data_IF_804747775228
#
_entry.id   IF_804747775228
#
_cell.length_a   1.000
_cell.length_b   1.000
_cell.length_c   1.000
_cell.angle_alpha   90.00
_cell.angle_beta   90.00
_cell.angle_gamma   90.00
#
_symmetry.space_group_name_H-M   'P 1'
#
loop_
_entity.id
_entity.type
_entity.pdbx_description
1 polymer ?
#
# COMPACT_ATOMS: atom_id res chain seq x y z
N UNK A 1 -0.07 5.83 -0.26
CA UNK A 1 0.43 4.57 0.52
C UNK A 1 -0.85 4.05 1.41
N UNK A 2 -1.22 3.57 1.41
CA UNK A 2 -2.88 3.15 2.49
C UNK A 2 -2.31 1.90 3.24
N UNK A 3 -2.23 2.01 4.46
CA UNK A 3 -1.78 1.16 5.79
C UNK A 3 -0.56 2.16 6.46
N UNK A 4 -0.48 1.98 7.90
CA UNK A 4 0.69 2.52 8.60
C UNK A 4 1.19 1.35 9.58
N UNK A 5 1.17 -0.13 8.94
CA UNK A 5 1.64 -1.28 9.67
C UNK A 5 3.10 -1.18 8.67
N UNK A 6 3.87 -2.54 9.39
CA UNK A 6 4.83 -2.89 9.10
C UNK A 6 5.03 -2.59 7.22
N UNK A 7 4.40 -3.19 6.68
CA UNK A 7 4.22 -3.34 5.10
C UNK A 7 4.33 -1.88 4.72
N UNK A 8 3.32 -1.29 5.31
CA UNK A 8 3.13 0.34 4.92
C UNK A 8 4.49 1.29 4.88
N UNK A 9 5.13 1.22 5.93
CA UNK A 9 6.35 2.13 6.34
C UNK A 9 7.50 1.30 5.92
N UNK A 10 7.47 -0.10 5.22
CA UNK A 10 8.57 -0.52 4.34
C UNK A 10 8.48 -0.49 3.24
N UNK A 11 7.34 -0.20 2.44
CA UNK A 11 7.07 0.40 1.45
C UNK A 11 7.71 2.07 1.20
N UNK A 12 7.02 2.73 2.18
CA UNK A 12 6.97 3.74 2.35
C UNK A 12 8.97 4.52 2.23
N UNK A 13 9.50 3.54 3.63
CA UNK A 13 10.74 3.85 3.09
C UNK A 13 11.42 3.64 2.05
N UNK A 14 11.43 2.34 1.34
CA UNK A 14 11.75 2.12 0.10
C UNK A 14 11.25 3.17 -0.77
N UNK A 15 10.50 3.52 -1.40
CA UNK A 15 10.03 4.91 -2.30
C UNK A 15 10.59 5.99 -1.67
N UNK A 16 10.93 6.39 -0.56
CA UNK A 16 11.59 7.49 0.06
C UNK A 16 13.23 7.02 -0.69
N UNK A 17 13.37 6.23 -0.03
CA UNK A 17 14.82 5.97 -0.70
C UNK A 17 14.96 6.22 -2.20
N UNK A 18 14.26 5.73 -3.40
CA UNK A 18 13.97 6.20 -4.25
C UNK A 18 13.69 7.34 -4.77
N UNK A 19 13.40 8.42 -4.15
CA UNK A 19 13.11 9.84 -3.97
C UNK A 19 11.81 9.83 -4.63
N UNK A 20 10.92 8.63 -4.18
CA UNK A 20 9.43 9.44 -4.63
C UNK A 20 8.77 9.75 -3.16
N UNK A 21 8.05 10.88 -3.63
CA UNK A 21 7.26 11.39 -2.63
C UNK A 21 6.12 10.53 -2.71
N UNK A 22 5.85 10.00 -1.09
CA UNK A 22 4.56 9.28 -0.55
C UNK A 22 3.56 10.04 0.36
N UNK A 23 2.59 9.99 0.66
CA UNK A 23 1.58 10.21 1.73
C UNK A 23 1.18 8.71 1.93
N UNK A 24 1.50 8.30 3.39
CA UNK A 24 0.84 7.11 4.04
C UNK A 24 -0.20 7.59 4.85
N UNK A 25 -1.46 6.81 4.35
CA UNK A 25 -2.50 6.85 4.83
C UNK A 25 -3.03 5.30 6.11
N UNK A 26 -3.96 5.89 7.03
CA UNK A 26 -4.08 4.61 7.49
C UNK A 26 -5.35 3.94 6.51
N UNK A 27 -5.32 2.55 6.81
CA UNK A 27 -6.12 1.23 5.82
C UNK A 27 -7.80 1.55 5.83
N UNK A 28 -7.77 1.06 4.76
CA UNK A 28 -9.26 1.12 4.09
C UNK A 28 -10.30 0.53 5.53
N UNK A 29 -10.81 1.55 6.39
CA UNK A 29 -11.24 1.55 7.30
C UNK A 29 -12.70 0.61 6.95
N UNK A 30 -13.54 -0.83 6.87
CA UNK A 30 -15.02 -1.19 6.68
C UNK A 30 -15.00 -1.46 8.60
N UNK A 31 -15.71 -0.71 9.01
CA UNK A 31 -16.37 -0.37 10.27
C UNK A 31 -15.97 -1.36 11.88
N UNK A 32 -14.76 -2.33 11.48
CA UNK A 32 -13.70 -2.88 12.61
C UNK A 32 -12.79 -2.51 12.66
N UNK A 33 -12.14 -2.88 14.10
CA UNK A 33 -10.99 -1.85 14.24
C UNK A 33 -10.06 -2.80 13.47
N UNK A 34 -9.12 -1.92 12.57
CA UNK A 34 -8.20 -2.06 12.00
C UNK A 34 -6.71 -2.95 12.83
N UNK A 35 -6.89 -2.56 14.00
CA UNK A 35 -5.66 -3.07 14.94
C UNK A 35 -5.69 -3.87 15.54
N UNK A 36 -6.94 -4.70 15.62
CA UNK A 36 -7.21 -6.17 15.51
C UNK A 36 -6.75 -7.22 15.03
N UNK A 37 -6.12 -7.06 13.77
CA UNK A 37 -5.56 -8.09 12.90
C UNK A 37 -4.27 -8.10 13.08
N UNK A 38 -3.80 -6.92 13.42
CA UNK A 38 -2.12 -6.07 13.83
C UNK A 38 -1.84 -7.58 15.36
N UNK A 39 -2.89 -7.19 16.19
CA UNK A 39 -2.85 -8.15 17.58
C UNK A 39 -3.33 -9.47 17.43
N UNK A 40 -3.72 -10.02 16.62
CA UNK A 40 -4.34 -11.51 16.76
C UNK A 40 -2.93 -11.95 15.82
N UNK A 41 -2.53 -11.04 14.52
CA UNK A 41 -1.19 -11.96 14.26
C UNK A 41 0.09 -12.19 15.12
N UNK A 42 0.55 -11.28 16.00
CA UNK A 42 1.49 -11.00 16.69
C UNK A 42 1.33 -12.80 17.30
N UNK A 43 0.04 -12.79 17.86
CA UNK A 43 -0.36 -14.05 18.71
C UNK A 43 -0.26 -15.76 17.95
N UNK A 44 -0.28 -15.51 16.35
CA UNK A 44 -0.13 -16.56 15.62
C UNK A 44 1.33 -16.69 15.34
N UNK A 45 2.42 -16.19 15.46
CA UNK A 45 3.74 -15.57 15.30
C UNK A 45 4.87 -16.43 16.69
N UNK A 46 5.76 -17.67 16.28
CA UNK A 46 6.64 -17.82 17.25
C UNK A 46 7.27 -17.11 17.92
N UNK A 47 7.76 -16.99 19.13
CA UNK A 47 8.07 -15.55 20.03
C UNK A 47 9.35 -14.93 19.68
N UNK A 48 9.81 -15.72 18.42
CA UNK A 48 11.07 -15.39 18.26
C UNK A 48 10.63 -14.26 16.86
N UNK A 49 9.71 -14.76 16.01
CA UNK A 49 9.65 -14.15 14.38
C UNK A 49 8.74 -12.79 14.85
N UNK A 50 7.76 -12.75 16.71
CA UNK A 50 7.42 -11.40 17.13
C UNK A 50 8.60 -11.06 17.33
N UNK A 51 9.15 -11.23 18.10
CA UNK A 51 10.86 -10.02 18.63
C UNK A 51 11.22 -9.68 17.50
N UNK A 52 11.46 -10.34 16.15
CA UNK A 52 11.79 -10.12 14.71
C UNK A 52 10.74 -8.28 14.28
N UNK A 53 9.30 -8.78 14.35
CA UNK A 53 8.20 -8.49 13.48
C UNK A 53 8.28 -6.74 14.46
N UNK A 54 8.45 -6.61 15.40
CA UNK A 54 8.32 -5.72 16.09
C UNK A 54 9.83 -4.91 16.77
N UNK A 55 10.85 -5.41 16.35
CA UNK A 55 12.35 -4.54 15.91
C UNK A 55 12.59 -4.18 14.93
N UNK A 56 11.56 -4.81 13.44
CA UNK A 56 11.64 -4.17 12.37
C UNK A 56 10.61 -3.18 12.49
N UNK A 57 9.70 -3.16 13.25
CA UNK A 57 8.61 -2.35 13.05
C UNK A 57 9.32 -0.86 13.48
N UNK A 58 9.67 -0.95 14.23
CA UNK A 58 10.49 -0.07 15.71
C UNK A 58 11.39 0.77 14.33
N UNK A 59 12.19 0.05 13.24
CA UNK A 59 13.24 0.59 12.93
C UNK A 59 12.75 1.27 11.90
N UNK A 60 11.45 0.99 11.32
CA UNK A 60 10.97 1.49 10.14
C UNK A 60 10.36 3.03 10.91
N UNK A 61 9.34 2.74 11.92
CA UNK A 61 9.03 4.27 12.67
C UNK A 61 10.35 5.06 13.01
N UNK A 62 10.75 4.56 13.41
CA UNK A 62 12.09 5.51 13.60
C UNK A 62 12.91 6.31 12.31
N UNK A 63 12.91 5.32 11.04
CA UNK A 63 13.25 5.79 10.01
C UNK A 63 12.28 6.95 9.12
N UNK A 64 11.16 6.15 9.77
CA UNK A 64 9.96 7.49 9.34
C UNK A 64 10.11 8.92 9.72
N UNK A 65 10.35 9.00 11.14
CA UNK A 65 10.75 10.32 11.27
C UNK A 65 12.32 11.05 11.36
N UNK A 66 13.08 9.91 11.34
CA UNK A 66 14.09 10.86 10.90
C UNK A 66 14.27 11.42 9.36
N UNK A 67 13.61 10.58 8.60
CA UNK A 67 13.35 11.12 7.31
C UNK A 67 11.93 12.10 7.05
N UNK A 68 11.39 12.21 8.05
CA UNK A 68 10.33 13.23 7.92
C UNK A 68 9.54 12.86 6.50
N UNK A 69 8.90 11.03 6.69
CA UNK A 69 7.88 10.76 5.75
C UNK A 69 6.18 11.15 6.54
N UNK A 70 5.57 11.53 5.39
CA UNK A 70 4.11 11.91 5.62
C UNK A 70 3.33 10.85 5.81
N UNK A 71 3.43 10.20 7.25
CA UNK A 71 2.68 9.59 7.95
C UNK A 71 1.66 9.57 8.67
N UNK A 72 0.18 9.35 7.95
CA UNK A 72 -0.79 9.76 8.86
C UNK A 72 -1.49 8.72 9.49
N UNK A 73 -1.07 9.05 10.42
CA UNK A 73 -1.87 7.72 11.66
C UNK A 73 -3.31 7.74 11.92
N UNK A 74 -4.04 8.78 11.62
CA UNK A 74 -5.46 9.25 12.26
C UNK A 74 -6.22 10.02 11.03
N UNK A 75 -5.61 9.28 9.59
CA UNK A 75 -6.56 9.70 8.74
C UNK A 75 -6.82 8.33 7.54
N UNK A 76 -7.61 7.86 8.12
CA UNK A 76 -8.10 6.79 7.38
C UNK A 76 -8.49 6.65 5.53
N UNK A 77 -8.10 5.80 4.94
CA UNK A 77 -8.72 5.77 3.08
C UNK A 77 -10.07 5.64 3.46
N UNK A 78 -11.35 6.38 3.12
CA UNK A 78 -13.07 5.82 2.90
C UNK A 78 -13.16 5.29 1.43
N UNK A 79 -12.45 5.71 0.57
CA UNK A 79 -13.00 5.61 -1.10
C UNK A 79 -11.50 5.73 -1.91
N UNK A 80 -11.56 4.87 -2.75
CA UNK A 80 -10.06 4.93 -3.39
C UNK A 80 -11.04 4.83 -5.06
N UNK A 81 -11.14 5.66 -6.04
CA UNK A 81 -11.54 5.71 -7.16
C UNK A 81 -10.21 6.05 -7.93
N UNK A 82 -10.68 5.37 -9.25
CA UNK A 82 -9.96 5.74 -10.46
C UNK A 82 -10.29 6.96 -11.10
N UNK A 83 -9.50 8.04 -11.36
CA UNK A 83 -9.95 9.07 -11.76
C UNK A 83 -9.29 9.56 -13.56
N UNK A 84 -10.17 9.34 -14.58
CA UNK A 84 -9.24 9.25 -15.88
C UNK A 84 -9.80 10.51 -16.38
N UNK A 85 -8.99 11.27 -16.76
CA UNK A 85 -8.87 12.51 -17.75
C UNK A 85 -9.73 12.43 -18.97
N UNK A 86 -10.85 12.80 -19.38
CA UNK A 86 -11.45 13.42 -20.50
C UNK A 86 -10.33 13.95 -21.71
N UNK A 87 -8.95 14.20 -21.24
CA UNK A 87 -8.28 14.54 -22.60
C UNK A 87 -7.59 12.68 -22.45
N UNK A 88 -7.89 12.49 -24.34
CA UNK A 88 -6.88 11.26 -24.74
C UNK A 88 -5.38 11.25 -24.36
N UNK A 89 -5.03 10.26 -23.83
CA UNK A 89 -3.89 9.71 -23.45
C UNK A 89 -3.32 10.85 -22.23
N UNK A 90 -4.04 11.22 -21.28
CA UNK A 90 -3.71 11.79 -20.34
C UNK A 90 -3.62 11.04 -18.79
N UNK A 91 -2.08 10.99 -18.13
CA UNK A 91 -2.14 9.73 -17.12
C UNK A 91 -3.47 9.79 -16.25
N UNK A 92 -3.72 8.21 -16.32
CA UNK A 92 -5.05 8.07 -15.03
C UNK A 92 -4.50 8.42 -13.49
N UNK A 93 -5.33 8.91 -12.94
CA UNK A 93 -4.94 8.89 -11.15
C UNK A 93 -5.73 8.16 -10.35
N UNK A 94 -5.23 8.33 -9.22
CA UNK A 94 -6.17 7.75 -7.88
C UNK A 94 -6.85 8.86 -6.95
N UNK A 95 -7.72 9.11 -6.77
CA UNK A 95 -8.63 9.64 -5.90
C UNK A 95 -8.49 8.99 -4.64
N UNK A 96 -7.49 9.00 -3.19
CA UNK A 96 -8.38 8.81 -1.99
C UNK A 96 -8.76 9.47 -0.77
N UNK A 97 -9.99 9.29 -1.04
CA UNK A 97 -10.98 9.94 0.00
C UNK A 97 -10.70 9.48 1.17
N UNK A 98 -10.47 10.67 2.01
CA UNK A 98 -10.11 10.97 3.48
C UNK A 98 -11.04 11.31 4.28
N UNK A 99 -10.80 11.60 6.11
CA UNK A 99 -11.82 12.69 6.44
C UNK A 99 -11.31 14.17 6.10
N UNK A 100 -10.17 14.38 5.58
CA UNK A 100 -9.39 15.36 6.07
C UNK A 100 -9.59 16.32 4.05
N UNK A 101 -10.53 14.91 3.48
CA UNK A 101 -10.40 15.63 1.92
C UNK A 101 -9.76 14.56 1.42
N UNK A 102 -9.72 14.87 -0.38
CA UNK A 102 -9.10 13.83 -1.38
C UNK A 102 -8.13 14.25 -1.34
N UNK A 103 -6.86 12.84 -1.64
CA UNK A 103 -5.83 12.84 -1.74
C UNK A 103 -5.41 11.80 -3.57
N UNK A 104 -4.82 13.18 -4.71
CA UNK A 104 -4.43 12.75 -5.76
C UNK A 104 -3.20 11.84 -5.87
N UNK A 105 -2.89 10.69 -6.57
CA UNK A 105 -1.37 10.11 -6.34
C UNK A 105 -1.48 9.11 -7.84
N UNK A 106 -0.30 9.40 -8.17
CA UNK A 106 -0.21 8.73 -9.76
C UNK A 106 -0.15 7.13 -9.70
N UNK A 107 0.12 6.52 -8.14
CA UNK A 107 -0.19 5.04 -7.93
C UNK A 107 -0.41 4.98 -6.44
N UNK A 108 -1.41 4.00 -6.37
CA UNK A 108 -1.72 3.34 -4.77
C UNK A 108 -1.40 2.00 -4.53
N UNK A 109 -0.36 1.64 -3.35
CA UNK A 109 -0.16 0.55 -2.83
C UNK A 109 -0.93 0.40 -1.88
N UNK A 110 -1.78 -0.70 -1.77
CA UNK A 110 -2.65 -1.45 -0.88
C UNK A 110 -1.90 -2.18 -0.28
N UNK A 111 -1.75 -2.00 1.76
CA UNK A 111 -1.29 -3.01 2.66
C UNK A 111 -2.39 -3.64 3.25
N UNK A 112 -2.70 -4.78 3.27
CA UNK A 112 -3.01 -6.01 3.90
C UNK A 112 -4.82 -5.54 3.51
N UNK A 113 -5.31 -5.05 2.48
CA UNK A 113 -6.66 -5.47 2.05
C UNK A 113 -7.36 -6.31 2.51
N UNK A 114 -8.68 -6.80 3.03
CA UNK A 114 -9.09 -8.27 3.45
C UNK A 114 -9.62 -8.52 1.59
N UNK A 115 -9.33 -9.98 1.49
CA UNK A 115 -9.39 -10.21 0.27
C UNK A 115 -10.80 -10.20 -0.48
N UNK A 116 -12.27 -10.19 0.41
CA UNK A 116 -13.48 -9.43 -0.50
C UNK A 116 -13.98 -8.35 -0.32
N UNK A 117 -12.79 -7.49 0.58
CA UNK A 117 -12.73 -5.84 -0.01
C UNK A 117 -11.80 -5.69 -1.28
N UNK A 118 -10.72 -6.22 -1.46
CA UNK A 118 -10.53 -5.95 -3.02
C UNK A 118 -11.22 -6.56 -3.78
N UNK A 119 -11.81 -7.93 -3.47
CA UNK A 119 -12.74 -8.55 -5.17
C UNK A 119 -13.43 -7.66 -5.38
N UNK A 120 -14.03 -6.79 -4.50
CA UNK A 120 -15.52 -5.95 -4.34
C UNK A 120 -15.08 -4.53 -5.41
N UNK A 121 -13.64 -4.24 -4.77
CA UNK A 121 -13.22 -3.05 -5.44
C UNK A 121 -12.38 -3.77 -7.11
N UNK A 122 -12.40 -4.37 -7.00
CA UNK A 122 -11.84 -5.20 -7.98
C UNK A 122 -12.77 -5.02 -9.09
N UNK A 123 -14.01 -5.78 -8.73
CA UNK A 123 -14.96 -5.87 -9.55
C UNK A 123 -15.93 -4.50 -9.89
N UNK A 124 -15.90 -3.73 -9.00
CA UNK A 124 -16.30 -1.91 -8.85
C UNK A 124 -15.89 -1.86 -9.77
N UNK A 125 -14.43 -1.83 -10.35
CA UNK A 125 -13.29 -1.19 -11.47
C UNK A 125 -13.57 -1.82 -12.92
N UNK A 126 -14.18 -2.93 -12.80
CA UNK A 126 -14.41 -3.90 -13.83
C UNK A 126 -13.59 -5.19 -14.37
N UNK A 127 -12.74 -5.28 -13.50
CA UNK A 127 -11.51 -6.00 -13.14
C UNK A 127 -12.10 -7.24 -12.73
N UNK A 128 -11.46 -8.47 -13.33
CA UNK A 128 -12.22 -9.77 -12.70
C UNK A 128 -10.53 -10.38 -12.28
N UNK A 129 -10.63 -11.44 -11.49
CA UNK A 129 -9.73 -11.66 -10.44
C UNK A 129 -9.00 -12.93 -11.77
N UNK A 130 -8.11 -12.58 -12.55
CA UNK A 130 -7.76 -13.73 -13.22
C UNK A 130 -6.62 -13.97 -13.75
N UNK A 131 -5.45 -14.81 -14.15
CA UNK A 131 -3.98 -14.97 -14.02
C UNK A 131 -3.51 -14.39 -14.00
N UNK A 132 -3.73 -12.93 -14.85
CA UNK A 132 -2.84 -11.87 -15.27
C UNK A 132 -3.31 -10.75 -13.96
N UNK A 133 -4.19 -10.48 -13.29
CA UNK A 133 -4.46 -9.38 -12.56
C UNK A 133 -3.89 -8.61 -11.75
N UNK A 134 -2.56 -8.99 -11.07
CA UNK A 134 -1.35 -8.54 -10.38
C UNK A 134 -0.25 -7.26 -11.69
N UNK A 135 -0.30 -7.86 -13.13
CA UNK A 135 0.10 -7.17 -13.97
C UNK A 135 -0.93 -5.86 -14.71
N UNK A 136 -2.03 -6.19 -14.82
CA UNK A 136 -3.48 -5.20 -15.24
C UNK A 136 -3.38 -4.62 -14.08
N UNK A 137 -2.91 -4.47 -12.71
CA UNK A 137 -3.06 -3.51 -11.59
C UNK A 137 -2.06 -2.42 -11.85
N UNK A 138 -0.69 -3.41 -11.72
CA UNK A 138 0.57 -2.26 -12.13
C UNK A 138 0.37 -1.77 -13.29
N UNK A 139 -0.43 -1.74 -14.35
CA UNK A 139 -0.60 -0.90 -15.49
C UNK A 139 -1.46 0.34 -15.34
N UNK A 140 -2.58 0.48 -14.30
CA UNK A 140 -3.07 1.08 -13.74
C UNK A 140 -2.70 2.03 -12.19
N UNK A 141 -1.24 1.20 -12.03
CA UNK A 141 -0.58 2.06 -10.73
C UNK A 141 -1.64 1.56 -9.81
N UNK A 142 -1.74 0.61 -9.63
CA UNK A 142 -2.42 -0.15 -8.13
C UNK A 142 -1.50 -1.27 -8.22
N UNK A 143 -0.78 -1.32 -6.63
CA UNK A 143 -0.35 -2.18 -6.24
C UNK A 143 -0.27 -2.83 -4.82
N UNK A 144 -0.83 -4.04 -4.52
CA UNK A 144 -0.77 -5.19 -3.57
C UNK A 144 0.43 -5.42 -2.60
N UNK A 145 0.78 -5.68 -1.70
CA UNK A 145 1.63 -6.39 -0.54
C UNK A 145 0.71 -6.91 0.87
N UNK A 146 0.95 -8.16 0.91
CA UNK A 146 0.66 -9.21 1.94
C UNK A 146 -0.89 -9.42 1.55
N UNK A 147 -1.41 -9.64 0.26
CA UNK A 147 -2.65 -10.29 -0.17
C UNK A 147 -2.67 -11.49 -0.32
N UNK A 148 -1.99 -12.17 -0.27
CA UNK A 148 -1.26 -14.21 0.05
C UNK A 148 -2.28 -14.36 0.91
N UNK A 149 -2.20 -16.06 0.87
CA UNK A 149 -2.96 -16.82 1.86
C UNK A 149 -2.76 -16.96 3.31
N UNK A 150 -3.93 -17.37 4.40
CA UNK A 150 -3.74 -16.83 5.42
C UNK A 150 -2.57 -16.97 6.48
N UNK A 151 -1.53 -18.04 6.09
CA UNK A 151 -0.17 -17.79 7.07
C UNK A 151 0.44 -16.48 7.08
N UNK A 152 0.69 -16.39 8.05
CA UNK A 152 1.73 -15.00 9.06
C UNK A 152 3.15 -15.06 7.94
N UNK A 153 2.26 -13.66 7.08
CA UNK A 153 3.98 -13.05 6.12
C UNK A 153 5.15 -13.03 7.35
N UNK A 154 6.40 -13.51 7.04
CA UNK A 154 7.52 -13.05 7.88
C UNK A 154 7.56 -11.87 7.69
N UNK A 155 8.32 -10.89 8.87
CA UNK A 155 9.13 -9.62 8.47
C UNK A 155 10.15 -9.24 7.45
N UNK A 156 10.85 -10.42 6.85
CA UNK A 156 11.50 -10.66 5.87
C UNK A 156 10.89 -10.74 4.73
N UNK A 157 9.73 -10.99 4.23
CA UNK A 157 9.27 -11.37 3.11
C UNK A 157 7.99 -10.52 3.15
N UNK A 158 7.94 -9.09 4.40
CA UNK A 158 7.35 -7.99 3.70
C UNK A 158 8.25 -7.28 3.10
N UNK A 159 9.55 -7.45 3.85
CA UNK A 159 10.58 -6.53 3.43
C UNK A 159 11.28 -6.70 1.67
N UNK A 160 10.96 -7.72 1.18
CA UNK A 160 11.35 -8.43 0.19
C UNK A 160 10.06 -7.82 -0.75
N UNK A 161 9.27 -7.97 -0.36
CA UNK A 161 7.78 -7.13 -1.20
C UNK A 161 7.84 -5.93 -1.38
N UNK A 162 7.77 -5.72 -0.18
CA UNK A 162 8.32 -4.05 -0.52
C UNK A 162 9.42 -3.10 -0.93
N UNK A 163 10.83 -4.05 -1.07
CA UNK A 163 11.66 -3.32 -2.52
C UNK A 163 11.01 -4.08 -3.66
N UNK A 164 10.46 -4.96 -4.25
CA UNK A 164 9.97 -5.70 -5.45
C UNK A 164 9.24 -4.04 -6.18
N UNK A 165 8.04 -3.90 -5.02
CA UNK A 165 6.77 -3.40 -5.09
C UNK A 165 7.67 -1.80 -5.65
N UNK A 166 8.49 -1.05 -4.91
CA UNK A 166 8.95 0.07 -4.92
C UNK A 166 9.91 -0.14 -5.96
N UNK A 167 10.43 -0.84 -6.51
CA UNK A 167 11.64 -0.43 -7.67
C UNK A 167 10.28 -0.76 -9.08
N UNK A 168 9.09 -1.27 -8.93
CA UNK A 168 8.03 -1.65 -10.06
C UNK A 168 7.37 -0.16 -10.09
N UNK A 169 6.56 0.12 -8.73
CA UNK A 169 6.14 1.81 -9.12
C UNK A 169 6.97 2.51 -9.22
N UNK A 170 8.26 3.07 -8.65
CA UNK A 170 9.35 3.83 -9.21
C UNK A 170 9.73 3.73 -10.55
N UNK A 171 9.79 2.72 -11.42
CA UNK A 171 10.19 2.50 -12.81
C UNK A 171 8.76 2.72 -13.78
N UNK A 172 7.64 2.61 -13.17
CA UNK A 172 6.63 3.11 -13.82
C UNK A 172 6.37 5.01 -13.51
N UNK A 173 6.26 5.36 -12.66
CA UNK A 173 6.44 6.77 -12.14
C UNK A 173 7.63 7.69 -13.13
N UNK A 174 9.15 6.88 -13.00
CA UNK A 174 9.81 7.22 -14.26
C UNK A 174 9.83 7.29 -15.41
N UNK A 175 8.67 6.12 -16.06
CA UNK A 175 8.00 6.08 -17.45
C UNK A 175 7.44 6.95 -17.85
N UNK A 176 6.70 7.34 -16.69
CA UNK A 176 5.34 8.46 -16.83
C UNK A 176 5.50 9.82 -17.05
N UNK A 177 7.20 10.23 -16.75
CA UNK A 177 7.59 11.53 -16.38
C UNK A 177 8.53 11.60 -18.15
N UNK A 178 8.91 10.70 -18.99
CA UNK A 178 9.29 10.79 -20.27
C UNK A 178 7.94 10.74 -21.02
N UNK A 179 6.76 10.60 -21.00
CA UNK A 179 6.23 10.89 -22.06
C UNK A 179 4.98 12.16 -21.72
N UNK A 180 5.10 13.23 -20.45
CA UNK A 180 4.79 14.39 -20.33
C UNK A 180 5.58 15.34 -20.70
#
# INVERSE_FOLDING_TARGET
MIGTGLSGLAVAAELSRLGIETVTVDGLESSSPSTATSALRVADLSSAESAEYLEVLRHLRKYAASHRLDVRHHVPARHLALVESPEPGAPVQWAVRTDDGVLLADAVILTRCAHNQLRRFLADLGYSLGEHLMAGLAEIGLYLIGVTDLEALSAREVLRQAKSVGADAAARLGAGLQHA
#
